data_IF_745073868958
#
_entry.id   IF_745073868958
#
_cell.length_a   1.000
_cell.length_b   1.000
_cell.length_c   1.000
_cell.angle_alpha   90.00
_cell.angle_beta   90.00
_cell.angle_gamma   90.00
#
_symmetry.space_group_name_H-M   'P 1'
#
loop_
_entity.id
_entity.type
_entity.pdbx_description
1 polymer ?
#
# COMPACT_ATOMS: atom_id res chain seq x y z
N UNK A 1 -11.39 10.68 23.19
CA UNK A 1 -11.22 10.42 22.23
C UNK A 1 -11.30 8.64 22.11
N UNK A 2 -11.71 8.41 20.98
CA UNK A 2 -12.23 6.78 20.56
C UNK A 2 -11.65 5.87 20.94
N UNK A 3 -11.75 5.07 21.21
CA UNK A 3 -10.87 3.93 22.05
C UNK A 3 -9.94 3.42 20.42
N UNK A 4 -9.05 2.72 20.25
CA UNK A 4 -8.39 2.38 19.77
C UNK A 4 -9.74 0.89 19.12
N UNK A 5 -9.34 1.23 17.51
CA UNK A 5 -9.86 0.24 16.97
C UNK A 5 -9.13 -0.79 17.31
N UNK A 6 -9.97 -2.13 17.86
CA UNK A 6 -8.86 -3.07 18.06
C UNK A 6 -9.01 -3.64 16.61
N UNK A 7 -7.79 -3.65 16.36
CA UNK A 7 -7.13 -4.50 14.58
C UNK A 7 -6.44 -5.65 14.95
N UNK A 8 -6.82 -7.08 14.18
CA UNK A 8 -6.21 -7.86 13.52
C UNK A 8 -4.98 -7.81 13.49
N UNK A 9 -4.11 -8.85 13.35
CA UNK A 9 -2.56 -8.99 13.37
C UNK A 9 -2.39 -8.54 11.47
N UNK A 10 -3.23 -8.79 11.36
CA UNK A 10 -3.42 -8.93 9.63
C UNK A 10 -3.81 -7.65 9.55
N UNK A 11 -4.64 -6.95 9.90
CA UNK A 11 -5.29 -5.52 9.57
C UNK A 11 -4.38 -4.93 10.14
N UNK A 12 -3.36 -4.69 11.18
CA UNK A 12 -2.29 -3.93 11.08
C UNK A 12 -1.26 -4.16 10.55
N UNK A 13 -1.01 -4.92 9.68
CA UNK A 13 -0.18 -5.53 8.68
C UNK A 13 -0.18 -4.67 7.28
N UNK A 14 -1.77 -4.86 6.92
CA UNK A 14 -2.12 -3.77 6.37
C UNK A 14 -2.27 -2.17 6.18
N UNK A 15 -2.26 -2.06 7.25
CA UNK A 15 -2.38 -0.55 8.04
C UNK A 15 -0.45 -0.25 7.44
N UNK A 16 0.58 -0.87 7.67
CA UNK A 16 1.41 -0.58 8.10
C UNK A 16 2.00 -0.62 6.86
N UNK A 17 1.93 -1.57 5.73
CA UNK A 17 2.27 -1.88 4.52
C UNK A 17 1.96 -0.56 3.66
N UNK A 18 0.15 -0.02 3.90
CA UNK A 18 0.02 1.56 3.58
C UNK A 18 0.97 2.40 3.63
N UNK A 19 1.22 2.43 4.50
CA UNK A 19 1.99 3.64 5.51
C UNK A 19 3.39 3.33 4.68
N UNK A 20 4.12 2.37 4.65
CA UNK A 20 5.57 1.60 3.95
C UNK A 20 5.33 2.22 2.29
N UNK A 21 4.37 2.04 1.96
CA UNK A 21 4.23 2.49 0.28
C UNK A 21 4.56 3.89 0.32
N UNK A 22 3.85 4.68 1.19
CA UNK A 22 3.69 6.62 0.84
C UNK A 22 5.00 6.88 1.81
N UNK A 23 5.99 5.57 2.44
CA UNK A 23 6.70 6.29 2.90
C UNK A 23 8.19 6.40 1.43
N UNK A 24 8.24 4.93 1.13
CA UNK A 24 9.12 5.25 -0.38
C UNK A 24 8.78 6.01 -1.44
N UNK A 25 7.29 5.87 -1.73
CA UNK A 25 6.94 7.41 -2.65
C UNK A 25 7.82 9.08 -2.05
N UNK A 26 8.33 8.69 -0.73
CA UNK A 26 9.11 10.33 -0.48
C UNK A 26 10.46 10.60 -1.15
N UNK A 27 10.76 9.69 -1.43
CA UNK A 27 12.45 8.95 -2.30
C UNK A 27 12.06 8.76 -3.36
N UNK A 28 10.63 9.36 -4.08
CA UNK A 28 10.71 9.56 -5.74
C UNK A 28 11.16 10.98 -5.74
N UNK A 29 11.15 11.43 -7.17
CA UNK A 29 11.33 12.72 -7.80
C UNK A 29 9.82 13.60 -7.46
N UNK A 30 10.06 14.79 -7.32
CA UNK A 30 8.72 15.89 -6.43
C UNK A 30 7.21 15.65 -7.75
N UNK A 31 8.15 15.52 -8.82
CA UNK A 31 6.86 16.01 -10.07
C UNK A 31 6.65 14.38 -10.28
N UNK A 32 6.69 13.06 -9.64
CA UNK A 32 5.82 11.53 -9.92
C UNK A 32 5.02 11.60 -8.71
N UNK A 33 6.04 12.20 -7.92
CA UNK A 33 5.43 11.72 -5.95
C UNK A 33 3.71 11.68 -5.88
N UNK A 34 2.86 13.21 -7.15
CA UNK A 34 1.78 12.81 -6.67
C UNK A 34 1.26 11.62 -7.83
N UNK A 35 1.85 11.02 -8.39
CA UNK A 35 1.50 10.02 -9.30
C UNK A 35 1.39 8.57 -8.59
N UNK A 36 2.18 8.82 -7.88
CA UNK A 36 2.74 7.39 -6.78
C UNK A 36 2.27 7.53 -5.94
N UNK A 37 1.42 8.35 -5.27
CA UNK A 37 0.25 8.30 -4.51
C UNK A 37 -1.12 8.23 -4.33
N UNK A 38 -1.44 8.65 -5.64
CA UNK A 38 -2.55 8.33 -6.26
C UNK A 38 -2.72 6.84 -6.84
N UNK A 39 -1.70 6.41 -7.44
CA UNK A 39 -1.57 5.00 -7.90
C UNK A 39 -1.47 4.17 -6.03
N UNK A 40 -1.37 4.23 -5.17
CA UNK A 40 -1.16 3.65 -3.95
C UNK A 40 -2.59 3.76 -3.84
N UNK A 41 -3.16 4.73 -3.30
CA UNK A 41 -4.69 5.14 -3.29
C UNK A 41 -5.32 3.94 -4.14
N UNK A 42 -5.53 4.16 -5.60
CA UNK A 42 -6.15 3.58 -5.95
C UNK A 42 -6.15 1.61 -6.00
N UNK A 43 -4.59 1.28 -5.91
CA UNK A 43 -4.98 0.17 -5.92
C UNK A 43 -5.25 -0.79 -4.46
N UNK A 44 -5.03 -0.02 -3.00
CA UNK A 44 -5.79 -0.40 -2.02
C UNK A 44 -7.44 0.09 -1.77
N UNK A 45 -8.23 0.78 -2.72
CA UNK A 45 -9.08 1.13 -2.82
C UNK A 45 -10.05 0.02 -3.58
N UNK A 46 -9.38 -0.30 -4.74
CA UNK A 46 -10.21 -1.20 -5.68
C UNK A 46 -10.76 -2.52 -5.04
N UNK A 47 -10.40 -2.63 -3.95
CA UNK A 47 -10.13 -3.95 -3.37
C UNK A 47 -11.24 -4.02 -2.51
N UNK A 48 -12.82 -4.38 -3.15
CA UNK A 48 -13.59 -4.34 -1.92
C UNK A 48 -14.17 -6.14 -1.32
N UNK A 49 -13.02 -5.81 0.02
CA UNK A 49 -12.71 -7.11 0.48
C UNK A 49 -13.93 -7.06 2.01
N UNK A 50 -14.31 -8.29 2.42
CA UNK A 50 -14.44 -8.39 3.71
C UNK A 50 -13.68 -8.39 4.11
N UNK A 51 -13.57 -7.84 5.83
CA UNK A 51 -12.97 -7.91 6.71
C UNK A 51 -12.29 -8.83 7.28
N UNK A 52 -13.04 -9.73 7.02
CA UNK A 52 -13.03 -11.66 7.25
C UNK A 52 -12.52 -12.23 6.35
N UNK A 53 -11.90 -11.95 5.08
CA UNK A 53 -11.60 -12.40 4.34
C UNK A 53 -9.82 -12.42 4.09
N UNK A 54 -9.43 -13.57 5.25
CA UNK A 54 -8.22 -13.41 5.49
C UNK A 54 -7.28 -14.01 4.39
N UNK A 55 -7.82 -14.93 3.91
CA UNK A 55 -6.44 -15.41 2.38
C UNK A 55 -6.73 -14.35 1.82
N UNK A 56 -7.59 -13.95 1.24
CA UNK A 56 -7.51 -12.96 0.15
C UNK A 56 -6.88 -11.72 0.30
N UNK A 57 -7.08 -11.38 1.80
CA UNK A 57 -6.04 -10.21 2.21
C UNK A 57 -4.62 -10.19 2.09
N UNK A 58 -4.50 -12.06 2.91
CA UNK A 58 -2.78 -12.10 2.54
C UNK A 58 -2.60 -12.03 1.36
N UNK A 59 -3.27 -12.73 0.49
CA UNK A 59 -2.73 -13.05 -0.96
C UNK A 59 -2.42 -11.82 -1.79
N UNK A 60 -3.31 -10.51 -1.74
CA UNK A 60 -3.04 -9.18 -1.83
C UNK A 60 -2.12 -8.55 -1.45
N UNK A 61 -1.90 -8.33 -0.04
CA UNK A 61 -0.72 -8.50 0.76
C UNK A 61 0.99 -8.82 0.11
N UNK A 62 0.81 -10.06 0.09
CA UNK A 62 1.94 -11.08 -0.85
C UNK A 62 2.24 -10.47 -2.39
N UNK A 63 1.27 -10.14 -2.54
CA UNK A 63 1.56 -9.55 -4.32
C UNK A 63 1.78 -8.26 -3.60
N UNK A 64 1.26 -7.44 -2.97
CA UNK A 64 1.52 -5.87 -2.96
C UNK A 64 2.82 -5.54 -2.53
N UNK A 65 3.24 -6.47 -1.86
CA UNK A 65 4.92 -6.89 -1.68
C UNK A 65 5.83 -6.59 -2.57
N UNK A 66 5.29 -7.81 -3.53
CA UNK A 66 5.96 -8.04 -4.44
C UNK A 66 6.58 -6.98 -5.64
N UNK A 67 5.28 -6.35 -5.87
CA UNK A 67 5.35 -4.86 -6.27
C UNK A 67 5.70 -3.66 -5.80
N UNK A 68 6.12 -3.58 -4.92
CA UNK A 68 6.40 -2.55 -3.82
C UNK A 68 8.19 -2.72 -3.51
N UNK A 69 8.57 -4.16 -3.93
CA UNK A 69 10.43 -4.40 -3.96
C UNK A 69 10.40 -3.82 -5.21
N UNK A 70 10.01 -3.90 -6.34
CA UNK A 70 10.23 -3.30 -7.41
C UNK A 70 9.83 -1.73 -8.06
N UNK A 71 8.77 -1.36 -7.31
CA UNK A 71 8.70 0.28 -7.29
C UNK A 71 9.23 0.82 -6.41
N UNK A 72 9.71 0.35 -5.40
CA UNK A 72 11.05 1.04 -4.03
C UNK A 72 12.28 1.16 -5.35
N UNK A 73 12.97 0.17 -6.28
CA UNK A 73 14.04 0.54 -6.75
C UNK A 73 14.16 1.99 -6.90
N UNK A 74 15.18 2.07 -6.72
CA UNK A 74 15.61 3.89 -7.01
C UNK A 74 15.67 3.98 -8.99
N UNK A 75 15.66 3.01 -9.75
CA UNK A 75 15.44 3.19 -11.25
C UNK A 75 14.21 3.28 -11.76
N UNK A 76 13.16 2.75 -10.73
CA UNK A 76 12.08 3.59 -11.52
C UNK A 76 11.70 4.79 -10.08
N UNK A 77 11.32 6.03 -11.33
CA UNK A 77 10.81 7.18 -11.42
C UNK A 77 9.84 7.37 -11.21
N UNK A 78 9.09 6.90 -12.11
CA UNK A 78 7.27 7.42 -11.92
C UNK A 78 6.48 6.70 -12.28
N UNK A 79 5.24 5.94 -12.10
CA UNK A 79 4.30 5.51 -12.62
C UNK A 79 3.14 6.18 -13.15
N UNK A 80 2.75 5.22 -14.36
CA UNK A 80 1.58 5.96 -15.48
C UNK A 80 0.12 4.80 -14.84
N UNK A 81 -0.89 5.64 -14.60
CA UNK A 81 -2.08 5.28 -14.47
C UNK A 81 -2.82 4.71 -15.48
#
# INVERSE_FOLDING_TARGET
MPAPLKRSGLQNEVVSFYRQCFRAARDKPLESRPRFHAFIRREFKEHNLKKSDFATIEYMLRKGRKQFDTYSQKGVKDVHL
#
